data_IF_254234600526
#
_entry.id   IF_254234600526
#
_cell.length_a   1.000
_cell.length_b   1.000
_cell.length_c   1.000
_cell.angle_alpha   90.00
_cell.angle_beta   90.00
_cell.angle_gamma   90.00
#
_symmetry.space_group_name_H-M   'P 1'
#
loop_
_entity.id
_entity.type
_entity.pdbx_description
1 polymer ?
#
# COMPACT_ATOMS: atom_id res chain seq x y z
N UNK A 1 65.30 -20.27 14.00
CA UNK A 1 64.40 -19.56 14.50
C UNK A 1 63.64 -18.70 13.23
N UNK A 2 62.48 -18.10 13.67
CA UNK A 2 61.65 -17.12 13.15
C UNK A 2 61.50 -17.45 11.61
N UNK A 3 60.38 -17.23 11.02
CA UNK A 3 59.87 -16.14 9.85
C UNK A 3 59.80 -16.90 8.99
N UNK A 4 59.00 -17.30 7.68
CA UNK A 4 57.85 -16.65 6.98
C UNK A 4 57.77 -16.30 5.96
N UNK A 5 57.40 -16.57 5.30
CA UNK A 5 56.69 -16.38 3.92
C UNK A 5 56.32 -17.56 2.60
N UNK A 6 54.77 -17.83 2.38
CA UNK A 6 54.14 -18.25 1.67
C UNK A 6 53.48 -17.77 0.13
N UNK A 7 54.12 -18.16 -0.89
CA UNK A 7 53.56 -17.73 -2.07
C UNK A 7 51.96 -18.05 -2.56
N UNK A 8 51.59 -17.14 -3.55
CA UNK A 8 50.48 -16.80 -4.35
C UNK A 8 50.30 -18.28 -5.43
N UNK A 9 49.55 -18.80 -5.39
CA UNK A 9 49.78 -19.76 -6.86
C UNK A 9 48.10 -19.53 -7.48
N UNK A 10 48.35 -19.06 -9.41
CA UNK A 10 47.87 -18.70 -9.87
C UNK A 10 46.72 -19.35 -11.09
N UNK A 11 46.25 -19.63 -12.19
CA UNK A 11 45.25 -18.13 -12.29
C UNK A 11 44.11 -19.16 -13.36
N UNK A 12 43.46 -18.50 -13.92
CA UNK A 12 42.30 -18.57 -15.27
C UNK A 12 42.00 -19.44 -16.15
N UNK A 13 40.85 -20.39 -16.22
CA UNK A 13 40.41 -20.88 -17.43
C UNK A 13 39.93 -20.44 -18.27
N UNK A 14 39.81 -20.51 -19.21
CA UNK A 14 39.08 -19.54 -20.39
C UNK A 14 37.73 -20.64 -20.76
N UNK A 15 36.72 -19.98 -21.21
CA UNK A 15 35.58 -20.09 -21.78
C UNK A 15 35.83 -21.22 -23.35
N UNK A 16 35.04 -22.21 -23.43
CA UNK A 16 34.90 -22.75 -24.63
C UNK A 16 33.81 -22.73 -25.19
N UNK A 17 33.56 -22.56 -26.81
CA UNK A 17 32.07 -22.59 -27.50
C UNK A 17 32.06 -23.66 -28.00
N UNK A 18 30.92 -24.41 -27.49
CA UNK A 18 30.67 -25.49 -28.34
C UNK A 18 29.25 -25.16 -28.63
N UNK A 19 28.83 -25.44 -30.41
CA UNK A 19 27.93 -24.87 -31.13
C UNK A 19 26.79 -26.46 -31.55
N UNK A 20 25.57 -26.12 -31.27
CA UNK A 20 24.68 -26.74 -31.61
C UNK A 20 23.56 -26.58 -31.22
N UNK A 21 22.22 -27.17 -31.84
CA UNK A 21 21.01 -26.43 -31.35
C UNK A 21 20.03 -27.64 -30.41
N UNK A 22 19.03 -27.26 -29.63
CA UNK A 22 17.62 -26.72 -30.14
C UNK A 22 16.52 -26.88 -28.63
N UNK A 23 15.58 -26.20 -28.99
CA UNK A 23 14.88 -25.75 -28.49
C UNK A 23 14.43 -25.30 -26.81
N UNK A 24 14.96 -24.37 -26.46
CA UNK A 24 14.27 -24.37 -24.64
C UNK A 24 13.33 -22.80 -24.86
N UNK A 25 12.14 -22.91 -24.02
CA UNK A 25 11.18 -21.94 -24.26
C UNK A 25 11.94 -20.32 -23.12
N UNK A 26 11.87 -19.10 -23.98
CA UNK A 26 12.26 -17.79 -23.18
C UNK A 26 10.83 -17.07 -23.46
N UNK A 27 10.02 -17.00 -22.02
CA UNK A 27 8.89 -16.19 -21.42
C UNK A 27 8.99 -16.22 -20.45
N UNK A 28 9.84 -16.61 -19.70
CA UNK A 28 9.66 -16.01 -18.32
C UNK A 28 11.10 -14.81 -17.33
N UNK A 29 10.53 -13.68 -16.88
CA UNK A 29 11.54 -13.17 -16.10
C UNK A 29 11.79 -13.25 -14.74
N UNK A 30 12.73 -13.68 -14.26
CA UNK A 30 13.12 -13.79 -12.61
C UNK A 30 14.03 -12.32 -12.34
N UNK A 31 13.95 -12.03 -11.41
CA UNK A 31 14.64 -10.83 -10.45
C UNK A 31 14.52 -10.60 -8.69
N UNK A 32 15.61 -11.27 -8.36
CA UNK A 32 16.07 -11.24 -7.30
C UNK A 32 17.16 -10.78 -6.78
N UNK A 33 17.04 -9.22 -5.99
CA UNK A 33 18.40 -8.78 -5.33
C UNK A 33 18.72 -8.58 -4.20
N UNK A 34 20.29 -9.02 -4.46
CA UNK A 34 20.90 -9.57 -2.95
C UNK A 34 22.22 -8.00 -2.87
N UNK A 35 21.53 -7.17 -1.44
CA UNK A 35 22.26 -5.76 -1.09
C UNK A 35 23.64 -5.38 -0.82
N UNK A 36 24.74 -5.82 -1.43
CA UNK A 36 25.76 -6.10 -0.60
C UNK A 36 26.14 -4.54 0.11
N UNK A 37 27.06 -5.30 1.62
CA UNK A 37 26.71 -4.42 2.44
C UNK A 37 28.15 -3.32 2.90
N UNK A 38 28.08 -2.00 2.53
CA UNK A 38 29.82 -1.36 2.91
C UNK A 38 29.79 -0.37 4.05
N UNK A 39 30.66 -1.27 5.13
CA UNK A 39 31.19 -0.83 6.21
C UNK A 39 31.94 0.39 6.33
N UNK A 40 31.43 1.82 6.12
CA UNK A 40 32.64 2.50 6.55
C UNK A 40 33.04 2.98 7.71
N UNK A 41 33.88 2.74 8.54
CA UNK A 41 34.45 4.07 10.00
C UNK A 41 35.04 5.49 9.38
N UNK A 42 34.50 6.44 9.88
CA UNK A 42 34.90 7.30 9.82
C UNK A 42 34.78 8.46 11.02
N UNK A 43 35.88 8.57 11.78
CA UNK A 43 36.07 9.54 12.68
C UNK A 43 36.73 10.59 12.20
N UNK A 44 35.90 12.06 13.04
CA UNK A 44 36.25 13.18 12.76
C UNK A 44 37.04 14.32 13.75
N UNK A 45 38.54 14.33 13.68
CA UNK A 45 38.38 15.25 14.67
C UNK A 45 37.73 16.96 14.74
N UNK A 46 37.65 17.82 15.44
CA UNK A 46 37.81 18.94 16.51
C UNK A 46 39.01 20.06 15.38
N UNK A 47 38.34 20.50 14.22
CA UNK A 47 39.65 22.06 13.97
C UNK A 47 38.56 23.06 14.64
N UNK A 48 39.16 24.16 15.38
CA UNK A 48 38.23 25.38 15.51
C UNK A 48 39.09 26.29 14.52
N UNK A 49 38.21 27.58 14.03
CA UNK A 49 38.80 28.76 13.69
C UNK A 49 38.41 30.05 14.09
N UNK A 50 39.19 30.54 14.86
CA UNK A 50 38.12 32.11 15.44
C UNK A 50 38.82 33.09 14.71
N UNK A 51 37.72 34.05 14.07
CA UNK A 51 38.18 35.41 14.03
C UNK A 51 37.06 36.45 14.29
N UNK A 52 37.49 37.57 14.81
CA UNK A 52 37.05 38.05 15.68
C UNK A 52 36.87 39.91 15.22
N UNK A 53 35.66 40.45 14.98
CA UNK A 53 35.76 42.11 14.64
C UNK A 53 34.38 42.52 15.30
N UNK A 54 34.80 43.67 15.81
CA UNK A 54 33.68 44.36 16.67
C UNK A 54 33.54 46.19 15.72
N UNK A 55 33.10 46.97 15.63
CA UNK A 55 32.07 47.58 16.42
C UNK A 55 31.30 48.48 15.60
N UNK A 56 29.76 48.64 16.41
CA UNK A 56 29.80 49.85 17.25
C UNK A 56 27.93 50.20 17.09
N UNK A 57 27.39 51.04 17.91
CA UNK A 57 26.39 51.29 18.12
C UNK A 57 25.98 52.88 17.80
N UNK A 58 25.07 53.14 16.98
CA UNK A 58 24.23 54.32 17.47
C UNK A 58 22.84 54.17 17.12
N UNK A 59 21.91 54.89 18.49
CA UNK A 59 20.54 54.84 18.54
C UNK A 59 20.24 56.55 18.01
N UNK A 60 18.94 56.18 17.24
CA UNK A 60 18.10 57.31 17.23
C UNK A 60 16.47 57.01 17.32
N UNK A 61 15.72 57.97 17.34
CA UNK A 61 14.17 57.50 18.28
C UNK A 61 13.35 58.08 17.04
N UNK A 62 12.07 57.22 17.21
CA UNK A 62 10.58 57.27 16.85
C UNK A 62 9.96 58.68 16.46
N UNK A 63 9.09 59.10 15.43
CA UNK A 63 7.90 59.30 15.34
C UNK A 63 6.44 58.94 14.29
N UNK A 64 5.73 58.54 14.74
CA UNK A 64 4.09 58.52 13.96
C UNK A 64 4.12 58.86 12.57
N UNK A 65 3.13 57.96 12.18
CA UNK A 65 1.98 57.89 11.31
C UNK A 65 1.71 58.92 9.87
N UNK A 66 1.43 58.61 8.87
CA UNK A 66 0.81 58.75 7.55
C UNK A 66 0.91 57.90 6.52
N UNK A 67 -0.30 57.33 5.93
CA UNK A 67 -1.61 57.60 5.61
C UNK A 67 -2.52 56.60 4.90
N UNK A 68 -3.65 56.28 4.25
CA UNK A 68 -4.29 55.31 3.36
C UNK A 68 -4.90 56.19 2.24
N UNK A 69 -6.04 55.57 1.28
CA UNK A 69 -6.75 54.83 0.62
C UNK A 69 -6.61 54.29 -0.23
N UNK A 70 -7.36 53.03 -0.38
CA UNK A 70 -8.50 53.25 -2.05
C UNK A 70 -8.89 51.26 -1.97
N UNK A 71 -9.59 51.02 -1.66
CA UNK A 71 -11.43 50.91 -1.32
C UNK A 71 -11.62 49.85 -2.89
N UNK A 72 -11.76 48.66 -2.57
CA UNK A 72 -13.22 48.30 -3.21
C UNK A 72 -13.87 47.40 -2.18
N UNK A 73 -15.20 47.78 -1.67
CA UNK A 73 -16.38 46.97 -1.03
C UNK A 73 -17.35 47.35 -1.76
N UNK A 74 -17.75 45.73 -1.55
CA UNK A 74 -19.22 45.20 -2.27
C UNK A 74 -20.23 45.06 -1.07
N UNK A 75 -21.26 45.95 -1.07
CA UNK A 75 -22.26 45.93 -0.09
C UNK A 75 -23.38 45.28 0.07
N UNK A 76 -23.90 44.32 1.00
CA UNK A 76 -25.35 43.74 1.42
C UNK A 76 -26.47 44.45 2.55
N UNK A 77 -27.37 44.90 1.44
CA UNK A 77 -28.68 45.33 2.42
C UNK A 77 -29.14 44.10 3.71
N UNK A 78 -29.05 44.75 4.80
CA UNK A 78 -29.86 44.21 6.06
C UNK A 78 -31.09 44.11 5.50
N UNK A 79 -32.12 43.60 5.09
CA UNK A 79 -33.41 43.57 5.32
C UNK A 79 -33.87 42.56 6.69
N UNK A 80 -34.72 42.86 7.74
CA UNK A 80 -35.33 42.70 8.83
C UNK A 80 -36.14 41.36 8.23
N UNK A 81 -35.64 39.95 8.94
CA UNK A 81 -36.32 38.46 9.03
C UNK A 81 -36.83 38.28 11.13
N UNK A 82 -38.05 37.68 10.72
CA UNK A 82 -37.89 37.64 11.88
C UNK A 82 -37.47 35.85 12.42
N UNK A 83 -36.97 35.60 13.68
CA UNK A 83 -36.14 34.08 13.85
C UNK A 83 -36.51 33.36 13.72
N UNK A 84 -35.65 32.19 12.83
CA UNK A 84 -36.08 30.64 12.19
C UNK A 84 -36.17 29.96 14.14
N UNK A 85 -36.59 28.52 13.81
CA UNK A 85 -36.62 27.47 14.58
C UNK A 85 -35.24 27.07 14.77
N UNK A 86 -34.84 26.32 15.90
CA UNK A 86 -33.45 26.16 16.21
C UNK A 86 -32.91 24.88 14.76
N UNK A 87 -31.87 24.65 14.50
CA UNK A 87 -30.67 23.92 13.75
C UNK A 87 -30.64 22.41 14.03
N UNK A 88 -30.54 21.74 13.02
CA UNK A 88 -30.48 20.24 13.93
C UNK A 88 -29.38 20.01 14.27
N UNK A 89 -28.92 19.21 15.40
CA UNK A 89 -27.78 19.06 15.29
C UNK A 89 -26.69 18.93 14.72
N UNK A 90 -25.35 19.37 14.92
CA UNK A 90 -24.22 19.05 14.03
C UNK A 90 -23.56 17.36 13.60
N UNK A 91 -23.56 17.37 12.54
CA UNK A 91 -22.48 15.76 12.73
C UNK A 91 -21.19 15.52 13.82
N UNK A 92 -21.35 14.43 14.22
CA UNK A 92 -19.99 14.13 14.79
C UNK A 92 -18.41 14.97 14.72
N UNK A 93 -18.23 15.38 15.77
CA UNK A 93 -17.13 16.21 16.11
C UNK A 93 -15.88 15.47 15.53
N UNK A 94 -15.15 15.27 14.14
CA UNK A 94 -14.04 14.95 13.95
C UNK A 94 -12.91 15.69 14.17
N UNK A 95 -13.02 16.43 15.59
CA UNK A 95 -11.18 16.75 15.99
C UNK A 95 -9.90 16.34 15.25
N UNK A 96 -9.30 16.92 14.87
CA UNK A 96 -7.80 16.58 14.24
C UNK A 96 -7.11 15.70 14.76
N UNK A 97 -7.16 14.66 15.16
CA UNK A 97 -5.86 13.12 15.78
C UNK A 97 -5.28 12.95 14.74
N UNK A 98 -3.41 14.30 15.76
CA UNK A 98 -2.40 14.66 15.17
C UNK A 98 -1.80 12.86 15.29
N UNK A 99 -1.30 12.59 14.28
CA UNK A 99 -0.83 10.94 14.26
C UNK A 99 0.61 11.00 15.65
N UNK A 100 0.84 10.08 16.48
CA UNK A 100 1.52 9.80 17.61
C UNK A 100 3.02 9.25 16.65
N UNK A 101 4.41 9.53 17.45
CA UNK A 101 5.60 9.74 16.55
C UNK A 101 6.01 8.37 16.96
N UNK A 102 5.31 7.77 18.51
CA UNK A 102 5.94 6.88 19.21
C UNK A 102 5.35 5.21 18.63
N UNK A 103 3.74 5.57 17.78
CA UNK A 103 3.36 4.34 17.65
C UNK A 103 3.69 3.98 15.87
N UNK A 104 4.22 4.98 15.23
CA UNK A 104 4.51 5.06 13.74
C UNK A 104 5.99 4.52 13.85
N UNK A 105 7.23 4.84 14.82
CA UNK A 105 8.58 4.23 14.65
C UNK A 105 8.48 2.90 14.86
N UNK A 106 7.79 2.21 15.36
CA UNK A 106 7.56 0.74 16.07
C UNK A 106 7.72 -0.13 14.98
N UNK A 107 8.25 -0.24 13.73
CA UNK A 107 8.25 -0.95 12.83
C UNK A 107 9.53 -0.76 11.85
N UNK A 108 10.76 -2.10 12.39
CA UNK A 108 11.93 -1.63 11.58
C UNK A 108 11.92 -2.96 11.18
N UNK A 109 12.67 -3.70 10.18
CA UNK A 109 12.56 -5.03 9.30
C UNK A 109 13.22 -4.92 8.13
N UNK A 110 14.24 -5.84 7.56
CA UNK A 110 14.40 -5.93 6.27
C UNK A 110 13.71 -6.82 5.56
N UNK A 111 12.34 -6.48 4.45
CA UNK A 111 11.55 -7.62 4.56
C UNK A 111 12.24 -8.52 3.13
N UNK A 112 11.23 -9.45 2.79
CA UNK A 112 11.30 -9.61 1.47
C UNK A 112 9.91 -9.35 0.92
N UNK A 113 10.25 -8.71 -0.57
CA UNK A 113 9.17 -8.92 -1.66
C UNK A 113 9.78 -8.72 -2.85
N UNK A 114 8.84 -9.64 -3.46
CA UNK A 114 9.08 -10.08 -5.35
C UNK A 114 8.09 -10.07 -6.10
N UNK A 115 7.90 -9.98 -7.21
CA UNK A 115 6.98 -10.28 -8.18
C UNK A 115 7.26 -11.56 -9.60
N UNK A 116 6.49 -12.11 -9.90
CA UNK A 116 6.31 -13.32 -11.50
C UNK A 116 5.33 -12.37 -12.25
N UNK A 117 5.64 -12.18 -13.30
CA UNK A 117 4.65 -12.26 -14.46
C UNK A 117 4.83 -12.96 -15.49
N UNK A 118 3.33 -13.10 -16.30
CA UNK A 118 3.66 -13.58 -17.86
C UNK A 118 3.96 -12.00 -18.97
N UNK A 119 4.85 -12.04 -19.60
CA UNK A 119 4.70 -11.04 -20.76
C UNK A 119 3.63 -11.73 -21.50
N UNK A 120 3.19 -12.48 -21.66
CA UNK A 120 2.24 -12.90 -22.49
C UNK A 120 0.52 -12.58 -21.78
N UNK A 121 0.47 -12.15 -20.52
CA UNK A 121 -0.38 -12.39 -19.76
C UNK A 121 -1.06 -13.47 -19.56
N UNK A 122 -0.82 -14.18 -19.94
CA UNK A 122 -1.54 -15.84 -20.02
C UNK A 122 -1.43 -16.53 -18.87
N UNK A 123 -2.69 -16.82 -17.68
CA UNK A 123 -2.68 -17.02 -16.71
C UNK A 123 -2.44 -18.67 -16.47
N UNK A 124 -1.58 -19.50 -15.43
CA UNK A 124 -1.16 -20.26 -15.11
C UNK A 124 -0.76 -20.76 -13.78
N UNK A 125 -0.73 -22.01 -13.11
CA UNK A 125 -0.96 -22.18 -11.91
C UNK A 125 0.76 -22.23 -11.31
N UNK A 126 1.46 -22.32 -12.52
CA UNK A 126 2.91 -22.21 -12.25
C UNK A 126 3.32 -21.14 -11.93
N UNK A 127 3.12 -19.90 -12.43
CA UNK A 127 3.16 -18.29 -11.52
C UNK A 127 3.12 -18.18 -10.47
N UNK A 128 1.82 -18.91 -9.54
CA UNK A 128 1.15 -19.01 -8.22
C UNK A 128 2.68 -20.07 -7.58
N UNK A 129 2.66 -21.02 -7.91
CA UNK A 129 3.79 -21.90 -7.26
C UNK A 129 4.90 -21.51 -7.28
N UNK A 130 5.52 -20.94 -8.46
CA UNK A 130 6.56 -20.26 -8.53
C UNK A 130 6.64 -19.05 -7.73
N UNK A 131 5.52 -18.23 -7.23
CA UNK A 131 5.85 -17.19 -6.33
C UNK A 131 5.84 -17.43 -5.07
N UNK A 132 5.04 -18.47 -4.56
CA UNK A 132 5.17 -19.32 -3.40
C UNK A 132 6.19 -19.99 -2.83
N UNK A 133 7.48 -20.34 -4.03
CA UNK A 133 8.20 -20.94 -4.01
C UNK A 133 9.19 -20.35 -3.69
N UNK A 134 9.45 -18.41 -4.42
CA UNK A 134 10.22 -17.88 -4.11
C UNK A 134 10.37 -16.90 -2.70
N UNK A 135 8.96 -16.51 -2.19
CA UNK A 135 8.19 -16.46 -1.23
C UNK A 135 8.92 -17.27 0.11
N UNK A 136 9.20 -18.47 -0.41
CA UNK A 136 9.76 -19.46 0.88
C UNK A 136 11.15 -19.47 1.00
N UNK A 137 12.14 -18.48 -0.36
CA UNK A 137 13.45 -18.43 -0.46
C UNK A 137 13.31 -17.00 0.49
N UNK A 138 12.35 -16.62 0.58
CA UNK A 138 12.75 -15.28 1.85
C UNK A 138 12.32 -15.40 3.43
N UNK A 139 12.28 -16.32 3.47
CA UNK A 139 12.08 -16.72 4.90
C UNK A 139 12.30 -15.89 5.68
N UNK A 140 14.32 -16.08 5.52
CA UNK A 140 15.25 -15.50 5.69
C UNK A 140 15.29 -13.94 6.45
N UNK A 141 14.42 -13.07 5.63
CA UNK A 141 13.76 -11.93 5.56
C UNK A 141 12.82 -11.61 6.65
N UNK A 142 12.20 -12.67 6.93
CA UNK A 142 10.94 -12.83 7.41
C UNK A 142 11.19 -12.16 9.22
N UNK A 143 10.74 -11.90 9.89
CA UNK A 143 10.76 -12.46 11.43
C UNK A 143 9.48 -13.12 12.04
N UNK A 144 9.70 -13.67 13.11
CA UNK A 144 9.10 -14.95 14.06
C UNK A 144 8.80 -14.03 15.30
N UNK A 145 7.30 -14.48 15.95
CA UNK A 145 6.75 -14.15 16.98
C UNK A 145 7.18 -14.72 18.19
N UNK A 146 7.07 -14.24 18.91
CA UNK A 146 7.61 -14.66 20.38
C UNK A 146 7.51 -16.26 20.97
N UNK A 147 6.46 -16.67 19.83
CA UNK A 147 6.39 -18.53 20.26
C UNK A 147 7.48 -19.48 19.19
N UNK A 148 8.22 -18.43 18.39
CA UNK A 148 9.18 -19.08 17.08
C UNK A 148 8.52 -19.73 16.04
N UNK A 149 7.05 -19.29 15.92
CA UNK A 149 6.29 -20.63 14.76
C UNK A 149 5.07 -19.39 13.77
N UNK A 150 4.30 -18.18 15.11
CA UNK A 150 3.24 -17.11 14.20
C UNK A 150 4.97 -16.15 13.47
N UNK A 151 4.05 -16.29 12.01
CA UNK A 151 5.03 -15.25 10.95
C UNK A 151 4.90 -13.71 11.65
N UNK A 152 5.79 -12.70 11.41
CA UNK A 152 5.60 -11.26 11.18
C UNK A 152 4.63 -10.83 10.04
N UNK A 153 4.12 -11.85 9.02
CA UNK A 153 3.12 -11.29 7.71
C UNK A 153 3.86 -12.30 7.07
N UNK A 154 3.35 -12.97 5.85
CA UNK A 154 3.45 -13.12 4.25
C UNK A 154 1.80 -13.11 3.98
N UNK A 155 2.64 -13.19 2.78
CA UNK A 155 1.03 -13.08 1.44
C UNK A 155 1.70 -12.76 0.08
N UNK A 156 0.47 -12.72 -0.47
CA UNK A 156 0.39 -13.39 -1.91
C UNK A 156 -0.72 -12.58 -2.18
N UNK A 157 -0.44 -11.44 -3.66
CA UNK A 157 -1.46 -10.93 -4.31
C UNK A 157 -1.34 -11.40 -5.56
N UNK A 158 -2.63 -11.62 -6.59
CA UNK A 158 -2.75 -12.43 -7.33
C UNK A 158 -3.91 -11.47 -8.70
N UNK A 159 -4.26 -11.91 -9.98
CA UNK A 159 -5.46 -11.82 -10.58
C UNK A 159 -6.78 -12.52 -9.48
N UNK A 160 -8.13 -12.07 -10.23
CA UNK A 160 -9.21 -12.94 -9.34
C UNK A 160 -8.99 -14.37 -10.12
N UNK A 161 -8.77 -15.09 -9.18
CA UNK A 161 -8.92 -16.77 -10.12
C UNK A 161 -10.48 -17.43 -10.20
N UNK A 162 -10.90 -17.00 -11.07
CA UNK A 162 -12.64 -16.96 -11.61
C UNK A 162 -12.21 -18.40 -11.80
N UNK A 163 -11.86 -18.96 -12.86
CA UNK A 163 -12.29 -20.85 -12.43
C UNK A 163 -12.29 -21.43 -11.25
N UNK A 164 -11.36 -21.06 -10.33
CA UNK A 164 -11.81 -21.53 -8.96
C UNK A 164 -12.85 -21.30 -8.46
N UNK A 165 -13.85 -19.94 -8.67
CA UNK A 165 -15.04 -19.64 -7.90
C UNK A 165 -16.15 -19.43 -8.78
N UNK A 166 -15.90 -19.92 -9.91
CA UNK A 166 -17.45 -20.48 -10.65
C UNK A 166 -17.54 -22.19 -10.30
N UNK A 167 -16.55 -23.06 -9.83
CA UNK A 167 -16.68 -24.17 -9.32
C UNK A 167 -17.23 -24.03 -8.06
N UNK A 168 -16.78 -23.03 -7.15
CA UNK A 168 -17.18 -23.10 -6.03
C UNK A 168 -18.96 -22.86 -5.82
N UNK A 169 -19.82 -21.83 -7.23
CA UNK A 169 -20.21 -21.28 -7.38
C UNK A 169 -21.30 -22.46 -7.80
N UNK A 170 -21.16 -23.20 -8.83
CA UNK A 170 -21.72 -24.13 -8.88
C UNK A 170 -21.72 -25.09 -8.35
N UNK A 171 -21.19 -25.51 -7.17
CA UNK A 171 -21.19 -26.56 -5.98
C UNK A 171 -22.16 -25.94 -4.94
N UNK A 172 -22.54 -24.65 -4.90
CA UNK A 172 -23.79 -23.98 -4.04
C UNK A 172 -24.70 -23.90 -4.94
N UNK A 173 -25.35 -24.15 -6.12
CA UNK A 173 -26.15 -23.79 -6.58
C UNK A 173 -26.24 -22.11 -7.56
N UNK A 174 -25.14 -21.61 -7.05
CA UNK A 174 -24.49 -20.44 -7.71
C UNK A 174 -24.79 -20.04 -9.34
N UNK A 175 -25.18 -19.22 -9.89
CA UNK A 175 -25.14 -19.21 -11.04
C UNK A 175 -23.65 -18.73 -11.43
N UNK A 176 -22.53 -18.90 -12.61
CA UNK A 176 -21.41 -18.46 -12.81
C UNK A 176 -21.36 -16.34 -13.40
N UNK A 177 -20.31 -16.06 -12.51
CA UNK A 177 -20.22 -15.01 -12.18
C UNK A 177 -19.84 -13.91 -13.18
N UNK A 178 -20.45 -12.78 -13.58
CA UNK A 178 -19.83 -11.76 -14.60
C UNK A 178 -18.97 -11.34 -14.25
N UNK A 179 -17.76 -12.01 -14.89
CA UNK A 179 -16.30 -11.17 -14.40
C UNK A 179 -16.01 -10.24 -14.76
N UNK A 180 -16.36 -9.55 -15.59
CA UNK A 180 -16.61 -7.87 -15.95
C UNK A 180 -16.94 -7.20 -14.74
N UNK A 181 -18.46 -7.36 -14.57
CA UNK A 181 -19.23 -6.57 -13.55
C UNK A 181 -19.32 -7.51 -12.27
N UNK A 182 -18.15 -8.01 -11.84
CA UNK A 182 -18.16 -8.41 -9.97
C UNK A 182 -16.89 -8.61 -9.72
N UNK A 183 -17.20 -7.53 -8.48
CA UNK A 183 -16.48 -7.36 -7.85
C UNK A 183 -16.02 -8.89 -6.74
N UNK A 184 -15.12 -9.19 -6.24
CA UNK A 184 -14.56 -10.16 -4.93
C UNK A 184 -13.82 -9.03 -4.09
N UNK A 185 -14.32 -9.03 -2.75
CA UNK A 185 -13.95 -9.13 -1.12
C UNK A 185 -13.42 -9.96 -0.63
N UNK A 186 -12.51 -9.75 -0.37
CA UNK A 186 -11.36 -10.93 0.26
C UNK A 186 -11.32 -10.23 2.50
N UNK A 187 -11.65 -10.91 2.91
CA UNK A 187 -12.40 -10.31 4.32
C UNK A 187 -11.30 -10.72 5.52
N UNK A 188 -11.37 -10.49 6.48
CA UNK A 188 -11.24 -10.14 8.27
C UNK A 188 -11.70 -9.76 8.63
N UNK A 189 -12.93 -10.63 9.20
CA UNK A 189 -14.52 -10.75 9.81
C UNK A 189 -13.67 -11.06 11.30
N UNK A 190 -14.83 -10.39 12.73
CA UNK A 190 -14.41 -10.71 14.24
C UNK A 190 -14.52 -12.19 14.14
N UNK A 191 -13.90 -12.83 15.17
CA UNK A 191 -13.33 -13.59 15.55
C UNK A 191 -15.40 -14.09 16.49
N UNK A 192 -16.18 -13.44 16.83
CA UNK A 192 -17.19 -13.93 17.06
C UNK A 192 -18.28 -13.96 16.50
N UNK A 193 -18.58 -14.72 16.10
CA UNK A 193 -19.88 -15.48 14.89
C UNK A 193 -21.10 -14.18 14.83
N UNK A 194 -21.14 -13.82 16.18
CA UNK A 194 -22.76 -12.46 16.45
C UNK A 194 -21.75 -11.33 15.57
N UNK A 195 -20.35 -11.14 16.42
CA UNK A 195 -19.85 -9.84 15.77
C UNK A 195 -20.01 -9.94 14.34
N UNK A 196 -19.29 -10.95 13.39
CA UNK A 196 -19.28 -11.27 12.46
C UNK A 196 -20.70 -10.76 11.19
N UNK A 197 -21.53 -10.92 11.87
CA UNK A 197 -22.95 -11.43 11.70
C UNK A 197 -23.34 -10.23 11.53
N UNK A 198 -23.29 -9.39 12.30
CA UNK A 198 -23.48 -8.12 12.00
C UNK A 198 -22.87 -7.20 10.98
N UNK A 199 -21.74 -7.15 11.04
CA UNK A 199 -20.59 -6.84 10.03
C UNK A 199 -21.30 -7.05 8.67
N UNK A 200 -21.56 -8.32 8.59
CA UNK A 200 -22.11 -8.89 7.35
C UNK A 200 -23.16 -8.35 6.65
N UNK A 201 -24.20 -7.95 8.15
CA UNK A 201 -25.66 -6.84 7.55
C UNK A 201 -25.11 -5.68 7.69
N UNK A 202 -24.11 -5.06 8.13
CA UNK A 202 -23.75 -3.72 7.41
C UNK A 202 -23.40 -3.56 6.25
N UNK A 203 -21.96 -4.66 5.92
CA UNK A 203 -22.14 -5.04 4.13
C UNK A 203 -23.00 -5.15 3.13
N UNK A 204 -23.72 -5.82 3.40
CA UNK A 204 -24.93 -5.64 2.75
C UNK A 204 -25.87 -5.04 2.25
N UNK A 205 -25.98 -4.12 3.69
CA UNK A 205 -26.60 -3.11 3.65
C UNK A 205 -26.46 -1.40 2.79
N UNK A 206 -25.27 -1.42 2.76
CA UNK A 206 -24.25 -0.44 2.28
C UNK A 206 -24.24 -1.05 0.31
N UNK A 207 -23.57 -2.00 0.40
CA UNK A 207 -23.71 -2.63 -1.10
C UNK A 207 -25.42 -2.69 -1.70
N UNK A 208 -25.90 -2.65 -0.98
CA UNK A 208 -27.60 -2.49 -1.17
C UNK A 208 -28.22 -0.80 -1.79
N UNK A 209 -27.49 -0.05 -0.73
CA UNK A 209 -27.54 1.32 -0.37
C UNK A 209 -27.24 1.93 -2.08
N UNK A 210 -26.22 1.76 -2.18
CA UNK A 210 -25.19 2.00 -3.63
C UNK A 210 -25.85 1.44 -4.89
N UNK A 211 -26.80 0.73 -5.00
CA UNK A 211 -27.07 -0.47 -5.68
C UNK A 211 -26.80 -1.63 -6.32
N UNK A 212 -25.47 -2.02 -5.48
CA UNK A 212 -24.65 -3.07 -5.80
C UNK A 212 -25.83 -4.67 -5.53
N UNK A 213 -24.93 -5.80 -5.88
CA UNK A 213 -25.57 -6.54 -5.98
C UNK A 213 -24.99 -7.79 -4.83
N UNK A 214 -25.23 -8.49 -3.81
CA UNK A 214 -24.30 -9.65 -2.84
C UNK A 214 -24.93 -10.83 -3.61
N UNK A 215 -23.96 -11.15 -4.53
CA UNK A 215 -24.05 -12.51 -5.21
C UNK A 215 -24.14 -14.21 -3.65
N UNK A 216 -23.13 -13.39 -3.14
CA UNK A 216 -22.75 -14.67 -2.43
C UNK A 216 -21.66 -14.55 -1.27
N UNK A 217 -21.98 -15.26 -0.28
CA UNK A 217 -20.71 -15.16 0.48
C UNK A 217 -19.79 -16.37 0.78
N UNK A 218 -18.50 -16.71 0.55
CA UNK A 218 -17.45 -18.12 0.78
C UNK A 218 -16.55 -17.91 1.94
N UNK A 219 -17.07 -19.23 2.84
CA UNK A 219 -16.10 -19.24 3.76
C UNK A 219 -14.45 -19.47 2.94
N UNK A 220 -13.59 -18.91 2.85
CA UNK A 220 -12.33 -19.27 2.71
C UNK A 220 -11.34 -20.59 3.17
N UNK A 221 -11.59 -21.67 2.37
CA UNK A 221 -11.30 -23.17 3.24
C UNK A 221 -9.61 -22.66 3.61
N UNK A 222 -9.71 -22.86 4.70
CA UNK A 222 -8.15 -22.63 5.40
C UNK A 222 -7.82 -23.97 6.34
N UNK A 223 -6.37 -24.03 6.66
CA UNK A 223 -5.91 -25.04 7.79
C UNK A 223 -5.63 -24.56 8.84
N UNK A 224 -5.94 -24.23 9.94
CA UNK A 224 -5.79 -23.60 11.01
C UNK A 224 -5.08 -24.61 11.97
N UNK A 225 -4.19 -25.63 11.79
CA UNK A 225 -3.54 -26.33 12.43
C UNK A 225 -2.27 -26.18 12.04
N UNK A 226 -1.39 -25.59 10.55
CA UNK A 226 -0.32 -25.19 10.98
C UNK A 226 -0.43 -23.43 11.22
N UNK A 227 -0.86 -23.00 12.05
CA UNK A 227 -0.74 -21.27 12.73
C UNK A 227 -0.09 -21.41 13.53
N UNK A 228 0.96 -20.80 14.24
CA UNK A 228 1.23 -20.73 15.13
C UNK A 228 0.64 -19.98 16.43
N UNK A 229 0.78 -20.27 17.46
CA UNK A 229 0.08 -19.81 18.73
C UNK A 229 -0.70 -18.55 18.79
N UNK A 230 0.38 -17.58 18.68
CA UNK A 230 -0.19 -16.50 18.81
C UNK A 230 -0.90 -15.52 17.52
N UNK A 231 -1.01 -16.17 16.87
CA UNK A 231 -1.02 -15.93 15.07
C UNK A 231 -2.42 -16.21 15.20
N UNK A 232 -3.15 -17.65 15.99
CA UNK A 232 -4.15 -18.36 16.03
C UNK A 232 -4.95 -17.92 17.04
N UNK A 233 -4.50 -17.18 18.17
CA UNK A 233 -5.50 -16.13 19.07
C UNK A 233 -5.88 -14.86 18.14
N UNK A 234 -5.21 -14.27 17.49
CA UNK A 234 -5.52 -13.10 16.79
C UNK A 234 -5.97 -13.43 15.69
N UNK A 235 -6.32 -14.92 15.05
CA UNK A 235 -6.74 -15.14 13.44
C UNK A 235 -8.32 -14.68 13.30
N UNK A 236 -8.43 -13.94 12.26
CA UNK A 236 -10.07 -13.48 12.13
C UNK A 236 -10.51 -14.15 11.54
N UNK A 237 -11.73 -14.29 11.44
CA UNK A 237 -12.75 -15.56 10.38
C UNK A 237 -12.49 -14.49 8.90
N UNK A 238 -12.53 -15.36 8.22
CA UNK A 238 -12.17 -15.29 6.51
C UNK A 238 -12.85 -15.81 5.81
N UNK A 239 -13.50 -14.73 5.24
CA UNK A 239 -14.37 -14.80 4.01
C UNK A 239 -14.21 -14.08 3.02
N UNK A 240 -15.06 -14.53 1.93
CA UNK A 240 -14.84 -13.55 0.56
C UNK A 240 -16.19 -13.46 -0.04
N UNK A 241 -16.85 -12.16 -0.13
CA UNK A 241 -18.01 -11.66 -0.69
C UNK A 241 -17.66 -11.44 -2.56
N UNK A 242 -19.04 -11.84 -2.72
CA UNK A 242 -19.46 -11.75 -4.40
C UNK A 242 -20.00 -10.67 -4.64
N UNK A 243 -20.13 -9.61 -5.28
CA UNK A 243 -21.02 -8.75 -5.80
C UNK A 243 -20.87 -7.98 -7.05
N UNK A 244 -21.98 -8.12 -7.32
CA UNK A 244 -21.99 -7.63 -8.87
C UNK A 244 -22.10 -5.86 -8.51
N UNK A 245 -21.56 -5.02 -9.79
CA UNK A 245 -22.15 -3.54 -9.89
C UNK A 245 -22.45 -3.67 -11.24
N UNK A 246 -23.68 -2.71 -10.99
CA UNK A 246 -25.12 -2.84 -12.02
C UNK A 246 -24.85 -1.77 -12.66
N UNK A 247 -24.14 -0.51 -12.51
CA UNK A 247 -23.94 0.67 -12.91
C UNK A 247 -23.32 1.41 -14.22
N UNK A 248 -22.06 0.38 -13.57
CA UNK A 248 -21.06 0.88 -14.47
C UNK A 248 -20.13 -0.01 -15.06
N UNK A 249 -20.10 0.33 -16.78
CA UNK A 249 -19.39 -0.84 -17.76
C UNK A 249 -17.98 -0.76 -17.71
N UNK A 250 -17.41 0.35 -17.47
CA UNK A 250 -15.79 0.23 -17.86
C UNK A 250 -15.23 -0.32 -16.23
N UNK A 251 -14.03 -0.89 -16.53
CA UNK A 251 -13.23 -1.56 -14.93
C UNK A 251 -12.86 -0.14 -14.11
N UNK A 252 -12.58 0.98 -14.51
CA UNK A 252 -12.04 1.93 -13.71
C UNK A 252 -13.18 2.85 -13.34
N UNK A 253 -14.29 2.86 -13.40
CA UNK A 253 -15.23 3.19 -12.60
C UNK A 253 -16.15 1.94 -11.81
N UNK A 254 -16.08 0.82 -12.16
CA UNK A 254 -16.66 -0.34 -11.30
C UNK A 254 -15.75 -0.42 -9.94
N UNK A 255 -14.49 -0.40 -10.53
CA UNK A 255 -13.18 -0.06 -9.28
C UNK A 255 -13.24 1.10 -8.27
N UNK A 256 -13.83 1.94 -8.71
CA UNK A 256 -14.22 2.89 -8.13
C UNK A 256 -15.25 3.26 -7.61
N UNK A 257 -16.63 2.50 -8.14
CA UNK A 257 -17.75 2.33 -6.67
C UNK A 257 -17.12 1.56 -5.86
N UNK A 258 -16.41 0.20 -6.01
CA UNK A 258 -16.13 -0.63 -5.32
C UNK A 258 -15.23 0.24 -3.85
N UNK A 259 -14.15 1.25 -4.11
CA UNK A 259 -13.44 1.65 -3.60
C UNK A 259 -14.41 2.53 -2.51
N UNK A 260 -15.72 3.21 -3.21
CA UNK A 260 -16.40 3.99 -2.62
C UNK A 260 -16.75 3.52 -1.38
N UNK A 261 -17.94 1.70 -1.84
CA UNK A 261 -17.93 1.17 -1.15
C UNK A 261 -17.64 0.61 -0.13
N UNK A 262 -16.22 0.10 -0.40
CA UNK A 262 -15.61 -0.23 0.98
C UNK A 262 -15.33 1.55 2.01
N UNK A 263 -15.24 2.16 1.58
CA UNK A 263 -14.61 3.82 2.55
C UNK A 263 -16.14 3.92 3.33
N UNK A 264 -17.13 3.16 2.63
CA UNK A 264 -18.95 3.99 3.04
C UNK A 264 -18.62 2.65 3.79
N UNK A 265 -18.04 1.48 3.83
CA UNK A 265 -18.39 -0.20 5.24
C UNK A 265 -17.32 0.63 6.02
N UNK A 266 -16.07 1.01 5.86
CA UNK A 266 -14.85 1.04 6.73
C UNK A 266 -15.53 2.10 7.75
N UNK A 267 -16.26 3.44 7.18
CA UNK A 267 -16.81 4.75 8.03
C UNK A 267 -17.83 4.32 8.94
N UNK A 268 -19.00 3.20 8.51
CA UNK A 268 -19.72 2.50 9.26
C UNK A 268 -19.73 1.95 10.35
N UNK A 269 -18.47 1.16 10.09
CA UNK A 269 -17.72 0.13 11.02
C UNK A 269 -17.04 0.82 12.34
N UNK A 270 -16.07 1.90 12.05
CA UNK A 270 -15.73 2.61 12.77
C UNK A 270 -16.90 3.10 14.42
N UNK A 271 -18.42 3.17 13.70
CA UNK A 271 -19.25 3.51 15.16
C UNK A 271 -19.71 2.12 15.77
N UNK A 272 -18.95 0.88 15.64
CA UNK A 272 -19.73 -0.37 16.12
C UNK A 272 -18.34 -0.69 17.08
N UNK A 273 -18.61 -1.63 17.98
CA UNK A 273 -17.49 -1.64 18.49
C UNK A 273 -16.21 -3.37 18.05
N UNK A 274 -16.99 -4.01 17.05
CA UNK A 274 -16.03 -4.84 16.41
C UNK A 274 -14.78 -3.97 15.27
N UNK A 275 -15.03 -2.38 14.90
CA UNK A 275 -14.85 -2.15 13.92
C UNK A 275 -13.62 -1.86 13.60
N UNK A 276 -13.06 -1.94 14.60
CA UNK A 276 -10.90 -2.18 14.52
C UNK A 276 -10.53 -3.42 14.26
N UNK A 277 -11.43 -4.61 14.30
CA UNK A 277 -11.86 -6.28 13.57
C UNK A 277 -11.83 -6.48 12.19
N UNK A 278 -12.85 -5.57 11.46
CA UNK A 278 -13.23 -5.82 9.93
C UNK A 278 -11.76 -4.96 9.38
N UNK A 279 -11.78 -6.13 8.61
CA UNK A 279 -10.52 -5.43 7.65
C UNK A 279 -10.91 -5.92 6.27
N UNK A 280 -10.81 -5.09 5.09
CA UNK A 280 -10.56 -5.99 3.96
C UNK A 280 -9.32 -5.62 3.19
N UNK A 281 -8.88 -7.09 2.90
CA UNK A 281 -7.69 -7.35 2.51
C UNK A 281 -7.85 -6.64 0.77
N UNK A 282 -8.85 -6.70 0.20
CA UNK A 282 -9.25 -6.71 -0.86
C UNK A 282 -10.51 -6.55 -1.51
N UNK A 283 -10.69 -5.52 -2.45
CA UNK A 283 -11.96 -5.61 -2.79
C UNK A 283 -11.99 -5.41 -4.32
N UNK A 284 -11.79 -5.95 -5.12
CA UNK A 284 -11.52 -5.61 -6.76
C UNK A 284 -12.61 -6.39 -7.76
N UNK A 285 -12.29 -5.80 -9.05
CA UNK A 285 -13.16 -7.07 -9.92
C UNK A 285 -11.51 -7.14 -10.99
N UNK A 286 -9.82 -7.11 -10.32
CA UNK A 286 -8.93 -7.27 -11.15
C UNK A 286 -8.03 -8.57 -10.01
N UNK A 287 -7.88 -7.91 -8.75
CA UNK A 287 -6.94 -8.52 -8.13
C UNK A 287 -7.38 -9.09 -6.35
N UNK A 288 -6.73 -9.81 -6.14
CA UNK A 288 -7.20 -10.61 -5.14
C UNK A 288 -5.83 -11.09 -4.30
N UNK A 289 -5.84 -10.40 -2.72
CA UNK A 289 -4.78 -9.89 -1.63
C UNK A 289 -4.98 -11.74 -0.85
N UNK A 290 -4.07 -12.72 -0.75
CA UNK A 290 -4.15 -14.03 0.50
C UNK A 290 -2.78 -13.71 0.99
N UNK A 291 -3.16 -13.30 2.33
CA UNK A 291 -2.42 -13.11 3.34
C UNK A 291 -2.65 -12.88 4.72
N UNK A 292 -1.68 -13.27 5.93
CA UNK A 292 -1.69 -14.16 7.06
C UNK A 292 -0.85 -13.77 7.98
N UNK A 293 -0.66 -13.76 9.03
CA UNK A 293 0.53 -13.77 10.06
C UNK A 293 1.28 -15.25 10.31
N UNK A 294 1.98 -15.51 9.05
CA UNK A 294 2.04 -16.83 8.69
C UNK A 294 3.69 -16.62 7.93
N UNK A 295 4.37 -17.99 8.66
CA UNK A 295 5.86 -18.02 7.52
C UNK A 295 5.68 -17.79 6.01
N UNK A 296 6.38 -17.96 5.40
CA UNK A 296 6.21 -17.93 4.01
C UNK A 296 6.52 -19.31 3.99
N UNK A 297 6.27 -20.15 3.92
CA UNK A 297 6.36 -21.70 3.23
C UNK A 297 4.79 -22.71 3.91
N UNK A 298 4.46 -21.50 5.35
CA UNK A 298 2.89 -21.39 5.87
C UNK A 298 1.85 -21.40 4.84
N UNK A 299 1.94 -20.12 4.19
CA UNK A 299 1.41 -19.42 3.43
C UNK A 299 0.55 -20.23 2.60
N UNK A 300 1.26 -21.20 1.80
CA UNK A 300 0.19 -22.58 0.86
C UNK A 300 -0.19 -23.19 1.99
N UNK A 301 0.15 -23.81 2.82
CA UNK A 301 0.15 -24.96 3.49
C UNK A 301 -1.67 -24.32 4.55
N UNK A 302 -1.48 -23.20 4.81
CA UNK A 302 -2.85 -22.36 5.37
C UNK A 302 -3.99 -22.04 4.12
N UNK A 303 -3.76 -21.62 3.13
CA UNK A 303 -4.61 -21.66 2.47
C UNK A 303 -5.13 -22.39 0.96
N UNK A 304 -5.73 -23.56 1.18
CA UNK A 304 -5.89 -24.83 0.88
C UNK A 304 -6.64 -23.99 -1.22
N UNK A 305 -7.14 -23.03 -1.31
CA UNK A 305 -6.81 -22.57 -2.66
C UNK A 305 -5.55 -22.49 -3.54
N UNK A 306 -4.77 -22.02 -2.38
CA UNK A 306 -3.17 -21.61 -2.82
C UNK A 306 -2.61 -23.20 -3.59
N UNK A 307 -3.20 -24.18 -2.82
CA UNK A 307 -2.68 -25.45 -3.84
C UNK A 307 -3.42 -26.26 -4.73
N UNK A 308 -4.55 -25.90 -5.29
CA UNK A 308 -5.50 -26.18 -6.18
C UNK A 308 -5.04 -25.63 -7.81
N UNK A 309 -4.53 -26.21 -8.53
CA UNK A 309 -4.28 -26.68 -9.92
C UNK A 309 -5.01 -25.64 -10.43
N UNK A 310 -6.31 -25.19 -10.41
CA UNK A 310 -7.48 -24.46 -11.11
C UNK A 310 -7.00 -22.68 -10.55
N UNK A 311 -6.30 -22.60 -9.46
CA UNK A 311 -6.47 -21.16 -9.40
C UNK A 311 -4.63 -20.78 -10.08
N UNK A 312 -5.09 -19.86 -11.19
CA UNK A 312 -4.24 -19.61 -12.61
C UNK A 312 -4.33 -17.90 -12.20
N UNK A 313 -3.07 -17.54 -12.19
CA UNK A 313 -3.30 -16.07 -12.39
C UNK A 313 -1.84 -15.57 -13.47
N UNK A 314 -1.93 -14.24 -14.38
CA UNK A 314 -1.11 -13.83 -14.88
C UNK A 314 0.49 -13.24 -14.48
N UNK A 315 0.23 -12.84 -13.09
CA UNK A 315 0.90 -12.21 -12.47
C UNK A 315 0.85 -12.62 -10.87
N UNK A 316 1.77 -12.69 -10.05
CA UNK A 316 1.88 -12.84 -8.72
C UNK A 316 2.98 -11.25 -8.04
N UNK A 317 2.57 -10.60 -7.26
CA UNK A 317 2.83 -9.96 -5.81
C UNK A 317 3.53 -10.75 -4.73
N UNK A 318 4.48 -11.50 -4.24
CA UNK A 318 4.66 -11.79 -3.08
C UNK A 318 5.34 -10.96 -1.90
N UNK A 319 5.25 -10.95 -0.64
CA UNK A 319 5.71 -10.47 0.54
C UNK A 319 6.03 -10.92 1.70
N UNK A 320 6.82 -10.87 2.33
CA UNK A 320 7.50 -11.77 3.72
C UNK A 320 7.87 -10.21 4.65
N UNK A 321 7.18 -10.29 5.44
CA UNK A 321 7.27 -9.29 6.28
C UNK A 321 8.15 -9.60 7.47
N UNK A 322 9.17 -8.01 8.00
CA UNK A 322 9.78 -8.55 9.11
C UNK A 322 9.24 -7.42 9.98
N UNK A 323 9.25 -7.65 11.62
CA UNK A 323 8.42 -6.81 12.19
C UNK A 323 9.28 -6.29 13.97
N UNK A 324 9.33 -5.21 14.35
CA UNK A 324 9.70 -5.19 15.95
C UNK A 324 8.86 -5.57 16.76
N UNK A 325 7.47 -5.67 16.02
CA UNK A 325 6.16 -6.08 17.28
C UNK A 325 5.76 -6.90 17.45
N UNK A 326 5.87 -8.09 18.67
CA UNK A 326 5.51 -9.55 18.89
C UNK A 326 4.43 -10.20 19.07
N UNK A 327 3.27 -8.75 18.75
CA UNK A 327 1.71 -9.27 19.06
C UNK A 327 1.20 -9.54 17.58
N UNK A 328 1.16 -10.30 16.98
CA UNK A 328 0.52 -10.35 15.69
C UNK A 328 -0.43 -10.36 15.60
N UNK A 329 -0.78 -9.22 14.26
CA UNK A 329 -1.89 -8.65 13.69
C UNK A 329 -1.90 -8.67 12.51
N UNK A 330 -3.36 -9.29 12.16
CA UNK A 330 -3.66 -9.98 10.46
C UNK A 330 -3.30 -8.83 9.40
N UNK A 331 -3.94 -7.71 9.79
CA UNK A 331 -4.33 -6.69 8.78
C UNK A 331 -3.01 -5.89 8.45
N UNK A 332 -1.50 -6.08 9.22
CA UNK A 332 -0.51 -5.45 8.76
C UNK A 332 0.38 -6.32 8.51
N UNK A 333 -0.28 -7.73 7.73
CA UNK A 333 0.73 -8.59 6.26
C UNK A 333 0.53 -7.69 5.64
N UNK A 334 1.86 -7.93 4.42
CA UNK A 334 1.40 -7.74 3.20
C UNK A 334 1.21 -8.83 1.80
N UNK A 335 1.22 -8.22 1.07
CA UNK A 335 0.68 -7.21 0.52
C UNK A 335 -0.44 -6.59 0.46
N UNK A 336 -0.85 -4.60 0.17
CA UNK A 336 -1.67 -4.03 0.82
C UNK A 336 -2.81 -4.75 -0.87
N UNK A 337 -3.32 -3.47 -1.12
CA UNK A 337 -4.58 -3.88 -2.38
C UNK A 337 -3.61 -3.58 -3.41
N UNK A 338 -3.05 -2.43 -3.52
CA UNK A 338 -1.89 -2.39 -5.04
C UNK A 338 -0.52 -2.51 -4.75
N UNK A 339 0.17 -2.49 -3.54
CA UNK A 339 1.26 -2.37 -2.58
C UNK A 339 1.95 -3.49 -1.83
N UNK A 340 2.68 -4.33 -2.48
CA UNK A 340 4.08 -4.62 -1.74
C UNK A 340 5.34 -3.24 -1.46
N UNK A 341 5.40 -3.07 -0.39
CA UNK A 341 6.48 -2.09 0.43
C UNK A 341 7.49 -2.89 1.21
N UNK A 342 8.93 -3.19 0.44
CA UNK A 342 10.05 -3.54 1.47
C UNK A 342 10.83 -1.82 1.61
N UNK A 343 10.59 -1.55 3.25
CA UNK A 343 11.52 -0.06 3.32
C UNK A 343 10.52 0.18 4.50
N UNK A 344 10.75 1.55 5.14
CA UNK A 344 10.49 2.34 5.79
C UNK A 344 10.12 3.39 5.43
N UNK A 345 9.03 4.57 5.84
CA UNK A 345 8.88 5.83 5.08
C UNK A 345 8.98 6.87 6.40
N UNK A 346 10.51 7.17 6.24
CA UNK A 346 10.45 8.17 7.49
C UNK A 346 10.00 10.04 7.82
N UNK A 347 8.88 10.03 6.35
CA UNK A 347 8.46 11.30 6.62
C UNK A 347 7.19 11.46 6.87
N UNK A 348 6.20 9.72 6.80
CA UNK A 348 4.86 9.94 7.01
C UNK A 348 4.10 10.62 8.54
N UNK A 349 4.95 10.78 9.37
CA UNK A 349 3.64 12.17 10.27
C UNK A 349 3.61 13.25 9.36
N UNK A 350 4.73 13.64 8.54
CA UNK A 350 4.34 14.99 7.90
C UNK A 350 3.53 14.61 6.82
N UNK A 351 3.13 13.54 5.63
CA UNK A 351 2.59 12.87 4.84
C UNK A 351 1.07 12.81 5.35
N UNK A 352 0.96 12.32 6.43
CA UNK A 352 -0.35 12.57 7.22
C UNK A 352 -1.40 14.31 7.54
N UNK A 353 -0.23 14.33 7.90
CA UNK A 353 -0.71 15.74 8.41
C UNK A 353 -0.81 16.77 7.28
N UNK A 354 -0.33 16.11 6.28
CA UNK A 354 -0.74 17.29 5.04
C UNK A 354 -1.86 16.94 4.00
N UNK A 355 -1.82 15.49 3.86
CA UNK A 355 -2.92 14.63 3.14
C UNK A 355 -4.45 14.76 3.82
N UNK A 356 -4.24 15.28 5.90
CA UNK A 356 -5.59 15.73 6.02
C UNK A 356 -5.43 17.20 5.87
N UNK A 357 -4.56 17.87 5.82
CA UNK A 357 -4.89 19.28 5.59
C UNK A 357 -5.65 19.72 3.99
N UNK A 358 -5.43 18.66 3.29
CA UNK A 358 -5.86 19.00 1.83
C UNK A 358 -7.27 17.81 1.79
N UNK A 359 -7.90 17.49 2.67
CA UNK A 359 -9.28 16.99 2.90
C UNK A 359 -10.41 17.59 2.17
N UNK A 360 -10.13 18.58 2.68
CA UNK A 360 -11.25 19.57 3.24
C UNK A 360 -11.61 20.42 1.16
N UNK A 361 -10.10 20.72 0.61
CA UNK A 361 -10.35 21.61 -0.43
C UNK A 361 -10.37 20.36 -1.99
N UNK A 362 -9.78 19.01 -1.63
CA UNK A 362 -9.92 18.16 -2.36
C UNK A 362 -11.29 17.89 -2.98
N UNK A 363 -11.17 18.29 -4.18
CA UNK A 363 -12.28 17.85 -5.75
C UNK A 363 -12.03 17.23 -6.29
N UNK A 364 -12.44 16.20 -7.48
CA UNK A 364 -12.88 15.65 -8.73
C UNK A 364 -13.70 15.24 -9.36
N UNK A 365 -14.21 15.86 -10.69
CA UNK A 365 -14.81 15.64 -11.03
C UNK A 365 -15.39 13.81 -11.27
N UNK A 366 -14.58 13.44 -11.60
CA UNK A 366 -14.64 11.94 -10.72
C UNK A 366 -15.43 11.51 -9.91
N UNK A 367 -15.03 12.48 -9.14
CA UNK A 367 -15.80 11.70 -7.76
C UNK A 367 -17.74 11.83 -7.82
N UNK A 368 -17.80 12.88 -8.77
CA UNK A 368 -19.38 13.69 -8.73
C UNK A 368 -20.07 13.80 -7.24
N UNK A 369 -19.13 14.31 -6.87
CA UNK A 369 -19.95 15.12 -5.70
C UNK A 369 -19.50 14.32 -4.02
N UNK A 370 -18.88 13.30 -4.34
CA UNK A 370 -18.35 11.95 -2.97
C UNK A 370 -17.69 12.14 -2.36
N UNK A 371 -16.74 13.08 -2.91
CA UNK A 371 -15.32 13.50 -2.00
C UNK A 371 -15.22 13.25 -0.46
N UNK A 372 -16.28 13.75 0.38
CA UNK A 372 -16.47 13.27 1.68
C UNK A 372 -16.85 12.06 2.27
N UNK A 373 -17.22 11.14 1.52
CA UNK A 373 -17.67 9.93 1.59
C UNK A 373 -16.36 8.66 1.67
N UNK A 374 -15.07 9.11 1.09
CA UNK A 374 -13.63 8.63 0.54
C UNK A 374 -12.48 9.26 1.75
N UNK A 375 -13.30 10.22 2.85
CA UNK A 375 -12.52 10.64 3.78
C UNK A 375 -12.50 9.33 5.02
N UNK A 376 -11.73 9.23 5.67
CA UNK A 376 -10.41 10.08 5.90
C UNK A 376 -9.53 9.12 4.71
N UNK A 377 -8.61 10.17 4.38
CA UNK A 377 -7.32 9.41 3.36
C UNK A 377 -6.26 8.84 3.74
N UNK A 378 -5.95 9.43 5.10
CA UNK A 378 -4.84 8.58 6.03
C UNK A 378 -5.40 7.74 7.13
N UNK A 379 -5.07 7.26 7.96
CA UNK A 379 -4.63 6.92 9.29
C UNK A 379 -3.98 6.51 9.93
N UNK A 380 -3.93 7.31 11.16
CA UNK A 380 -2.43 7.54 11.98
C UNK A 380 -2.68 5.81 13.03
N UNK A 381 -3.47 5.25 12.85
CA UNK A 381 -3.12 3.77 13.50
C UNK A 381 -2.51 2.61 13.12
N UNK A 382 -2.82 3.02 11.29
CA UNK A 382 -2.45 2.03 10.63
C UNK A 382 -0.95 2.25 9.72
N UNK A 383 -0.03 1.18 9.44
CA UNK A 383 1.27 1.24 9.35
C UNK A 383 1.75 2.53 7.86
N UNK A 384 3.12 2.80 7.92
CA UNK A 384 3.37 3.26 6.77
C UNK A 384 3.07 2.73 5.70
N UNK A 385 3.23 2.26 5.64
CA UNK A 385 3.05 1.06 4.13
C UNK A 385 1.36 1.07 3.47
N UNK A 386 0.79 1.01 5.12
CA UNK A 386 -0.91 1.35 4.57
C UNK A 386 -1.63 2.81 3.92
N UNK A 387 -0.43 3.36 4.49
CA UNK A 387 -0.95 4.64 4.48
C UNK A 387 -0.19 5.65 2.51
N UNK A 388 1.15 4.75 2.43
CA UNK A 388 1.38 4.72 1.56
C UNK A 388 0.33 4.40 -0.03
N UNK A 389 -0.25 3.09 0.42
CA UNK A 389 -1.17 2.19 -0.34
C UNK A 389 -2.12 3.17 -0.52
N UNK A 390 -2.72 3.57 0.71
CA UNK A 390 -3.78 4.45 0.49
C UNK A 390 -3.99 5.40 -0.17
N UNK A 391 -2.73 6.28 -0.25
CA UNK A 391 -2.35 7.57 -1.10
C UNK A 391 -2.54 7.04 -2.40
N UNK A 392 -2.08 5.86 -2.78
CA UNK A 392 -1.80 5.86 -4.34
C UNK A 392 -2.94 5.55 -4.38
N UNK A 393 -3.60 4.72 -3.72
CA UNK A 393 -4.66 4.73 -4.43
C UNK A 393 -6.07 5.50 -4.47
N UNK A 394 -5.93 6.41 -3.66
CA UNK A 394 -6.63 7.41 -3.76
C UNK A 394 -6.16 8.06 -4.84
N UNK A 395 -4.67 8.51 -4.93
CA UNK A 395 -4.58 8.93 -6.85
C UNK A 395 -5.38 8.62 -8.23
N UNK A 396 -5.17 6.73 -7.89
CA UNK A 396 -5.44 6.55 -9.18
C UNK A 396 -6.79 6.09 -9.13
N UNK A 397 -7.83 5.68 -8.21
CA UNK A 397 -9.23 5.86 -8.26
C UNK A 397 -9.74 7.22 -8.42
N UNK A 398 -8.96 8.56 -8.35
CA UNK A 398 -8.98 9.83 -8.97
C UNK A 398 -8.69 10.12 -10.54
N UNK A 399 -8.31 9.19 -11.01
CA UNK A 399 -7.84 8.95 -12.68
C UNK A 399 -6.19 9.13 -12.82
N UNK A 400 -5.41 8.81 -12.02
CA UNK A 400 -4.35 8.94 -12.43
C UNK A 400 -3.76 7.98 -12.92
N UNK A 401 -2.55 7.15 -13.86
CA UNK A 401 -1.95 5.82 -14.02
C UNK A 401 -1.24 5.49 -12.71
N UNK A 402 -1.02 4.12 -12.48
CA UNK A 402 -0.16 3.61 -11.67
C UNK A 402 1.30 4.36 -11.32
N UNK A 403 1.91 4.26 -12.80
CA UNK A 403 3.33 4.85 -12.59
C UNK A 403 3.23 6.73 -12.43
N UNK A 404 2.21 6.90 -12.76
CA UNK A 404 2.08 8.22 -12.41
C UNK A 404 1.79 8.56 -10.64
N UNK A 405 0.92 7.79 -10.06
CA UNK A 405 0.88 7.95 -8.59
C UNK A 405 2.19 7.63 -8.20
N UNK A 406 2.43 6.69 -8.57
CA UNK A 406 4.21 6.08 -7.61
C UNK A 406 5.10 7.76 -8.10
N UNK A 407 5.89 7.91 -9.11
CA UNK A 407 6.32 8.92 -9.21
C UNK A 407 5.82 10.48 -8.88
N UNK A 408 4.66 10.46 -8.32
CA UNK A 408 4.14 11.51 -7.43
C UNK A 408 3.95 11.82 -6.00
N UNK A 409 4.07 10.39 -5.49
CA UNK A 409 4.12 9.74 -4.12
C UNK A 409 5.30 9.62 -4.12
N UNK A 410 6.57 8.97 -4.47
CA UNK A 410 8.28 8.45 -4.42
C UNK A 410 8.84 9.07 -5.43
N UNK A 411 8.73 10.94 -5.75
CA UNK A 411 9.69 11.10 -7.24
C UNK A 411 11.09 10.74 -6.82
N UNK A 412 11.73 10.45 -8.01
CA UNK A 412 13.56 10.34 -8.21
C UNK A 412 14.04 11.22 -7.87
N UNK A 413 15.66 11.05 -7.61
CA UNK A 413 15.91 12.38 -7.26
C UNK A 413 16.71 13.54 -8.53
N UNK A 414 15.50 13.88 -9.39
CA UNK A 414 16.00 14.06 -10.85
C UNK A 414 16.61 15.71 -10.63
N UNK A 415 17.10 16.36 -10.02
CA UNK A 415 17.60 17.49 -9.76
C UNK A 415 19.08 17.62 -9.76
N UNK A 416 19.73 18.19 -11.51
CA UNK A 416 20.81 18.40 -11.64
C UNK A 416 21.83 16.59 -11.87
N UNK A 417 20.51 15.83 -12.33
CA UNK A 417 20.88 14.62 -12.76
C UNK A 417 21.07 15.00 -14.59
N UNK A 418 22.22 14.26 -15.13
CA UNK A 418 22.48 15.26 -16.44
C UNK A 418 21.84 14.40 -17.43
N UNK A 419 21.45 13.21 -17.24
CA UNK A 419 20.77 12.82 -18.42
C UNK A 419 19.06 12.86 -18.73
N UNK A 420 18.56 13.18 -17.41
CA UNK A 420 17.03 13.72 -17.40
C UNK A 420 17.17 15.32 -17.87
N UNK A 421 18.06 16.44 -17.46
CA UNK A 421 18.03 17.75 -18.06
C UNK A 421 18.62 17.30 -19.76
N UNK A 422 19.07 16.80 -20.31
CA UNK A 422 19.26 16.48 -21.53
C UNK A 422 18.49 16.01 -22.41
N UNK A 423 18.20 14.74 -22.14
CA UNK A 423 17.15 13.93 -22.74
C UNK A 423 16.05 13.93 -22.46
N UNK A 424 15.44 14.28 -21.51
CA UNK A 424 14.33 13.51 -20.84
C UNK A 424 13.31 15.08 -20.16
N UNK A 425 14.11 16.28 -20.80
CA UNK A 425 13.17 17.85 -20.26
C UNK A 425 11.74 17.87 -19.21
N UNK A 426 10.75 17.15 -20.22
CA UNK A 426 9.31 16.66 -19.94
C UNK A 426 9.54 16.20 -18.51
N UNK A 427 10.20 15.12 -17.79
CA UNK A 427 10.49 14.84 -16.83
C UNK A 427 10.47 15.57 -16.09
N UNK A 428 11.56 16.36 -16.18
CA UNK A 428 11.98 17.35 -15.08
C UNK A 428 10.82 18.45 -14.42
N UNK A 429 10.48 18.72 -15.77
CA UNK A 429 9.08 20.00 -15.53
C UNK A 429 7.62 19.02 -14.83
N UNK A 430 7.60 17.39 -15.46
CA UNK A 430 6.97 16.49 -14.60
C UNK A 430 6.92 16.91 -12.69
N UNK A 431 8.24 16.81 -12.78
CA UNK A 431 8.59 17.02 -10.99
C UNK A 431 8.71 18.46 -10.28
N UNK A 432 9.22 19.05 -11.29
CA UNK A 432 8.75 20.41 -10.68
C UNK A 432 7.64 20.79 -10.90
N UNK A 433 6.30 20.79 -11.47
CA UNK A 433 4.88 20.73 -11.27
C UNK A 433 4.58 19.97 -10.02
N UNK A 434 5.36 18.75 -9.56
CA UNK A 434 4.36 18.02 -8.40
C UNK A 434 5.40 18.20 -7.37
N UNK A 435 6.25 18.65 -7.49
CA UNK A 435 7.05 18.91 -5.80
C UNK A 435 6.16 20.14 -5.52
N UNK A 436 5.42 21.24 -5.47
CA UNK A 436 4.77 21.81 -5.18
C UNK A 436 3.12 21.33 -4.72
N UNK A 437 2.70 20.42 -5.40
CA UNK A 437 1.84 19.87 -5.03
C UNK A 437 1.48 18.72 -3.86
N UNK A 438 2.40 17.51 -4.08
CA UNK A 438 2.60 16.77 -2.87
C UNK A 438 4.04 16.64 -2.57
N UNK A 439 4.23 16.64 -1.40
CA UNK A 439 5.47 16.11 -1.02
C UNK A 439 5.73 14.94 -0.88
N UNK A 440 7.10 14.47 -0.98
CA UNK A 440 7.83 13.45 -1.23
C UNK A 440 7.61 12.24 -0.26
N UNK A 441 6.77 10.88 0.00
CA UNK A 441 6.41 9.82 0.81
C UNK A 441 8.30 9.46 0.83
N UNK A 442 9.04 9.93 1.41
CA UNK A 442 10.93 9.61 1.25
C UNK A 442 10.45 8.67 2.67
N UNK A 443 11.83 8.08 1.85
CA UNK A 443 12.88 6.45 2.80
C UNK A 443 13.12 5.90 1.74
N UNK A 444 14.08 4.87 2.82
CA UNK A 444 13.95 3.87 2.00
C UNK A 444 12.79 2.94 1.26
N UNK A 445 12.66 2.79 0.37
CA UNK A 445 11.71 2.01 -0.21
C UNK A 445 12.21 1.05 -1.41
N UNK A 446 11.56 -0.36 -1.33
CA UNK A 446 11.57 -1.17 -2.94
C UNK A 446 9.92 -1.66 -2.93
N UNK A 447 9.40 -0.78 -4.26
CA UNK A 447 7.61 -0.71 -4.09
C UNK A 447 7.56 -1.57 -5.33
N UNK A 448 6.89 -2.64 -5.07
CA UNK A 448 5.80 -3.52 -6.03
C UNK A 448 4.64 -2.91 -6.00
N UNK A 449 4.20 -2.93 -7.31
CA UNK A 449 2.84 -2.45 -7.59
C UNK A 449 2.02 -3.13 -8.65
N UNK A 450 0.65 -3.46 -8.32
CA UNK A 450 0.00 -3.73 -9.54
C UNK A 450 -1.21 -3.40 -9.14
N UNK A 451 -2.46 -2.87 -10.06
CA UNK A 451 -3.82 -2.64 -10.15
C UNK A 451 -4.47 -3.76 -11.41
N UNK A 452 -3.73 -5.16 -11.56
CA UNK A 452 -4.27 -6.34 -12.43
C UNK A 452 -4.21 -6.12 -13.77
N UNK A 453 -3.68 -4.75 -14.46
CA UNK A 453 -3.44 -4.72 -15.62
C UNK A 453 -1.88 -4.28 -15.74
N UNK A 454 -1.24 -3.49 -15.28
CA UNK A 454 -0.06 -3.49 -14.65
C UNK A 454 0.83 -3.66 -13.83
N UNK A 455 2.01 -4.12 -13.97
CA UNK A 455 2.88 -4.73 -12.74
C UNK A 455 4.01 -3.88 -12.55
N UNK A 456 3.91 -2.79 -11.66
CA UNK A 456 5.68 -1.74 -11.95
C UNK A 456 6.76 -2.14 -11.13
N UNK A 457 7.63 -2.11 -10.89
CA UNK A 457 8.72 -2.18 -9.97
C UNK A 457 9.45 -0.97 -9.87
N UNK A 458 9.33 -0.38 -8.72
CA UNK A 458 10.12 1.14 -8.47
C UNK A 458 11.03 0.62 -7.13
N UNK A 459 12.16 1.49 -7.16
CA UNK A 459 13.19 1.83 -6.27
C UNK A 459 13.51 3.18 -5.90
N UNK A 460 13.38 3.44 -4.42
CA UNK A 460 14.01 4.30 -4.01
C UNK A 460 15.55 4.06 -2.72
N UNK A 461 16.48 4.41 -3.46
CA UNK A 461 17.68 4.36 -2.59
C UNK A 461 17.17 5.76 -1.50
N UNK A 462 17.72 5.45 -0.48
CA UNK A 462 17.38 6.82 0.49
C UNK A 462 18.26 8.12 0.13
N UNK A 463 17.30 9.26 0.30
CA UNK A 463 18.11 10.46 -0.12
C UNK A 463 19.15 10.73 0.68
N UNK A 464 20.35 10.63 0.25
CA UNK A 464 21.46 11.46 0.97
C UNK A 464 20.90 13.06 1.34
N UNK A 465 20.15 13.15 2.07
CA UNK A 465 19.63 14.69 1.93
C UNK A 465 21.02 15.43 2.67
N UNK A 466 21.60 15.45 1.57
CA UNK A 466 22.86 16.76 2.11
C UNK A 466 22.26 18.17 2.35
N UNK A 467 21.36 18.48 2.88
CA UNK A 467 21.29 20.07 3.82
C UNK A 467 22.68 20.74 4.00
#
# INVERSE_FOLDING_TARGET
MASLQLPLISPIPQLVHATTPDSANKSLLFVDFVGLYCKSKRTRRRIGVTSSFSSSLSRFANKKKSSCPVNATLSVDRRNISPPSPPPPPPPDLKPKVANLEDIISERGACGVGFIANLENKPSHAIVKDALSALGCMEHRGGCGADNDSGDGSGLMTSIPWELFDKWAESEGIGSFDKLHTGVGMIFFPQDDILMKEAKEVIVNIFKQEGLEVLGWRPVPVNTSVVGFNAKETMPNIEQVFVRVIKEENVDDIERELYICRKLIERAANSKSWGDELYFCSLSNQTIVYKGMLRSEVLRLFYYDLQNDIYKSPFAIYHRRYSTNTSPRWPLAQPMRFLGHNGEINTIQGNLNWMQSREASLKSSVWHGRENEIRPYGNPKASDSANLDRAAELLIRSGRTPEQALMILVPEAYKNHPTLTIKYPEVVDFYDYYKGQMEAWDGPALLLFSDGKTTILSMLHPRCVSH
#
